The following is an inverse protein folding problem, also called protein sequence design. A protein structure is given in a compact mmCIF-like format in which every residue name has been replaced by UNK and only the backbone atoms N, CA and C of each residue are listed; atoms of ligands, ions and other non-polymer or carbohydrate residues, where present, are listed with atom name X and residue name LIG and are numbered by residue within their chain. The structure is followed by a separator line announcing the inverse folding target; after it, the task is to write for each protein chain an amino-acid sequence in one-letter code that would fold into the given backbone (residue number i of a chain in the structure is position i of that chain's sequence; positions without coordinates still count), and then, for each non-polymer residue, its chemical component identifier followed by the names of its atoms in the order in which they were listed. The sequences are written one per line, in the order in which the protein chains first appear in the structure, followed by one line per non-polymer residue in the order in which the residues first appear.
data_IF_233685486668
#
_entry.id   IF_233685486668
#
_cell.length_a   1.000
_cell.length_b   1.000
_cell.length_c   1.000
_cell.angle_alpha   90.00
_cell.angle_beta   90.00
_cell.angle_gamma   90.00
#
_symmetry.space_group_name_H-M   'P 1'
#
loop_
_entity.id
_entity.type
_entity.pdbx_description
1 polymer ?
#
# COMPACT_ATOMS: atom_id res chain seq x y z
N UNK A 1 36.26 7.03 -22.49
CA UNK A 1 35.10 7.27 -22.51
C UNK A 1 34.26 7.48 -21.27
N UNK A 2 34.41 8.52 -20.73
CA UNK A 2 33.47 8.26 -19.41
C UNK A 2 32.70 7.85 -18.84
N UNK A 3 31.99 7.21 -18.60
CA UNK A 3 30.54 6.08 -18.81
C UNK A 3 29.94 6.92 -17.48
N UNK A 4 28.74 7.19 -17.82
CA UNK A 4 27.88 7.99 -17.12
C UNK A 4 27.22 7.50 -15.85
N UNK A 5 27.01 7.20 -14.44
CA UNK A 5 26.36 6.89 -13.90
C UNK A 5 25.79 7.37 -13.28
N UNK A 6 24.93 6.41 -13.07
CA UNK A 6 23.04 6.71 -12.69
C UNK A 6 22.46 6.21 -11.29
N UNK A 7 22.45 6.33 -10.42
CA UNK A 7 21.77 6.00 -9.10
C UNK A 7 20.42 6.20 -8.38
N UNK A 8 19.67 4.88 -8.02
CA UNK A 8 18.20 5.92 -8.09
C UNK A 8 18.00 4.56 -6.73
N UNK A 9 16.98 5.39 -5.98
CA UNK A 9 16.52 4.24 -5.09
C UNK A 9 14.65 4.47 -5.00
N UNK A 10 14.50 3.14 -4.45
CA UNK A 10 12.67 3.01 -3.81
C UNK A 10 13.35 2.48 -2.62
N UNK A 11 11.91 2.91 -2.08
CA UNK A 11 11.71 2.42 -0.39
C UNK A 11 9.99 2.04 -0.20
N UNK A 12 9.57 0.28 0.04
CA UNK A 12 8.50 0.16 0.48
C UNK A 12 8.60 0.37 1.91
N UNK A 13 7.42 0.83 2.35
CA UNK A 13 6.96 0.29 3.88
C UNK A 13 5.41 0.07 4.16
N UNK A 14 6.05 -1.07 5.01
CA UNK A 14 4.33 -2.51 5.55
C UNK A 14 3.75 -1.31 6.89
N UNK A 15 2.29 -0.88 6.88
CA UNK A 15 2.00 -0.69 7.97
C UNK A 15 0.71 -0.83 7.90
N UNK A 16 0.06 -1.59 9.30
CA UNK A 16 -0.98 -2.15 9.65
C UNK A 16 -1.44 -1.10 9.91
N UNK A 17 -3.00 -0.57 9.06
CA UNK A 17 -4.04 0.01 10.03
C UNK A 17 -5.01 -0.24 11.03
N UNK A 18 -5.22 0.24 12.30
CA UNK A 18 -5.90 0.20 12.91
C UNK A 18 -7.56 -0.17 13.28
N UNK A 19 -7.83 -0.11 12.03
CA UNK A 19 -8.98 -0.78 11.52
C UNK A 19 -9.26 -2.01 10.84
N UNK A 20 -7.69 -3.04 10.28
CA UNK A 20 -7.75 -3.47 9.41
C UNK A 20 -7.29 -4.99 10.48
N UNK A 21 -7.05 -4.82 11.60
CA UNK A 21 -6.90 -6.01 12.90
C UNK A 21 -8.22 -6.95 13.17
N UNK A 22 -8.33 -8.45 12.75
CA UNK A 22 -9.54 -9.36 13.33
C UNK A 22 -9.72 -8.71 14.31
N UNK A 23 -11.20 -8.56 14.50
CA UNK A 23 -11.80 -8.64 15.66
C UNK A 23 -11.38 -9.36 16.94
N UNK A 24 -11.14 -10.31 16.79
CA UNK A 24 -10.47 -11.70 17.47
C UNK A 24 -9.29 -11.28 18.27
N UNK A 25 -8.79 -10.60 17.46
CA UNK A 25 -6.81 -10.04 18.05
C UNK A 25 -7.42 -9.25 18.84
N UNK A 26 -8.16 -7.99 18.34
CA UNK A 26 -8.89 -7.13 19.12
C UNK A 26 -9.22 -7.36 20.72
N UNK A 27 -10.39 -8.28 20.32
CA UNK A 27 -11.33 -9.09 21.93
C UNK A 27 -10.14 -9.49 22.94
N UNK A 28 -9.08 -10.35 22.09
CA UNK A 28 -7.87 -10.24 23.75
C UNK A 28 -7.06 -9.60 23.71
N UNK A 29 -7.00 -8.78 23.00
CA UNK A 29 -5.30 -7.85 23.13
C UNK A 29 -6.10 -5.93 23.61
N UNK A 30 -7.19 -6.19 24.45
CA UNK A 30 -7.92 -4.98 24.95
C UNK A 30 -6.95 -4.49 25.86
N UNK A 31 -5.82 -4.24 25.71
CA UNK A 31 -4.47 -4.12 27.04
C UNK A 31 -3.66 -3.69 25.87
N UNK A 32 -3.59 -3.14 24.65
CA UNK A 32 -3.05 -2.65 23.91
C UNK A 32 -1.31 -3.08 23.14
N UNK A 33 -2.13 -4.33 22.42
CA UNK A 33 -1.30 -3.95 20.69
C UNK A 33 -0.82 -2.88 20.29
N UNK A 34 0.46 -2.88 20.19
CA UNK A 34 1.66 -2.07 19.50
C UNK A 34 1.20 -0.70 19.13
N UNK A 35 1.50 0.26 19.93
CA UNK A 35 1.08 1.55 19.38
C UNK A 35 0.78 1.94 18.19
N UNK A 36 -0.32 2.27 17.92
CA UNK A 36 -1.18 2.68 16.84
C UNK A 36 -0.35 3.17 15.90
N UNK A 37 -0.28 2.83 14.71
CA UNK A 37 1.27 3.66 14.40
C UNK A 37 0.13 4.27 13.50
N UNK A 38 1.03 5.57 13.40
CA UNK A 38 0.15 6.87 12.80
C UNK A 38 0.52 6.67 11.46
N UNK A 39 -0.41 7.29 10.31
CA UNK A 39 0.05 6.93 8.85
C UNK A 39 1.21 7.46 8.47
N UNK A 40 1.89 6.61 7.57
CA UNK A 40 3.33 6.65 7.30
C UNK A 40 3.44 7.77 6.76
N UNK A 41 4.61 8.45 6.56
CA UNK A 41 5.18 10.38 6.16
C UNK A 41 4.80 10.03 4.67
N UNK A 42 3.94 11.25 4.49
CA UNK A 42 3.67 12.05 3.49
C UNK A 42 4.89 12.14 2.29
N UNK A 43 6.33 12.21 3.08
CA UNK A 43 7.92 11.93 2.48
C UNK A 43 8.48 11.39 3.38
N UNK A 44 9.84 11.11 2.78
CA UNK A 44 10.91 10.31 3.52
C UNK A 44 11.92 10.83 3.08
N UNK A 45 12.60 11.65 4.15
CA UNK A 45 13.37 12.60 3.67
C UNK A 45 14.74 11.85 3.78
N UNK A 46 15.00 10.63 4.21
CA UNK A 46 16.33 9.46 4.06
C UNK A 46 16.10 8.32 4.41
N UNK A 47 17.23 7.44 3.84
CA UNK A 47 17.03 6.17 4.77
C UNK A 47 17.34 5.72 5.97
N UNK A 48 17.66 7.26 6.72
CA UNK A 48 17.70 7.29 8.23
C UNK A 48 16.95 7.19 8.71
N UNK A 49 15.76 7.91 8.30
CA UNK A 49 14.47 7.93 8.60
C UNK A 49 13.85 6.50 8.79
N UNK A 50 14.19 5.27 7.68
CA UNK A 50 13.72 4.06 7.57
C UNK A 50 14.06 3.41 9.05
N UNK A 51 15.46 3.87 9.41
CA UNK A 51 16.05 3.54 10.87
C UNK A 51 14.91 3.80 11.90
N UNK A 52 15.30 5.09 11.85
CA UNK A 52 14.18 5.97 13.26
C UNK A 52 12.71 5.42 13.63
N UNK A 53 12.51 5.28 11.99
CA UNK A 53 10.79 4.68 12.14
C UNK A 53 10.95 3.17 12.70
N UNK A 54 11.55 2.39 12.20
CA UNK A 54 11.94 1.12 13.21
C UNK A 54 11.98 0.92 14.23
N UNK A 55 13.23 1.91 15.11
CA UNK A 55 12.98 1.91 16.08
C UNK A 55 12.26 2.73 17.34
N UNK A 56 11.17 3.59 16.45
CA UNK A 56 9.79 3.95 17.14
C UNK A 56 8.68 2.66 16.27
N UNK A 57 8.59 1.72 16.20
CA UNK A 57 7.26 0.68 15.75
C UNK A 57 6.92 0.99 15.45
N UNK A 58 7.10 1.92 13.91
CA UNK A 58 6.03 2.83 13.46
C UNK A 58 5.52 1.42 11.60
N UNK A 59 6.68 1.09 11.49
CA UNK A 59 6.36 -0.20 10.84
C UNK A 59 6.53 -1.56 10.93
N UNK A 60 6.21 -2.52 9.68
CA UNK A 60 6.25 -3.91 10.40
C UNK A 60 7.79 -4.60 9.26
N UNK A 61 7.79 -3.99 8.23
CA UNK A 61 9.15 -4.37 7.43
C UNK A 61 9.27 -2.87 6.13
N UNK A 62 10.40 -2.83 5.94
CA UNK A 62 10.41 -1.94 4.62
C UNK A 62 11.24 -2.79 3.74
N UNK A 63 11.61 -2.54 2.50
CA UNK A 63 12.27 -3.27 1.45
C UNK A 63 12.82 -1.73 0.97
N UNK A 64 14.24 -1.20 1.54
CA UNK A 64 15.19 -0.07 0.62
C UNK A 64 15.66 -1.23 -0.44
N UNK A 65 15.20 -0.72 -1.67
CA UNK A 65 16.09 -0.80 -3.11
C UNK A 65 17.29 0.46 -3.55
N UNK A 66 18.12 0.31 -3.46
CA UNK A 66 18.82 1.23 -3.91
C UNK A 66 19.67 0.29 -5.26
N UNK A 67 20.03 1.14 -6.58
CA UNK A 67 20.58 0.27 -7.39
C UNK A 67 21.20 1.62 -8.37
N UNK A 68 22.46 1.10 -9.33
CA UNK A 68 23.07 1.98 -9.91
C UNK A 68 23.30 1.45 -11.51
N UNK A 69 23.61 2.10 -12.58
CA UNK A 69 23.62 1.64 -13.86
C UNK A 69 24.92 2.36 -14.79
N UNK A 70 25.67 2.18 -15.10
CA UNK A 70 26.83 2.52 -15.94
C UNK A 70 26.79 2.65 -16.98
N UNK A 71 26.37 3.97 -18.11
CA UNK A 71 26.20 3.68 -19.43
C UNK A 71 27.35 4.60 -20.54
N UNK A 72 27.65 3.69 -21.10
CA UNK A 72 28.41 4.59 -22.80
C UNK A 72 28.15 5.76 -23.15
N UNK A 73 28.16 6.58 -23.68
CA UNK A 73 28.40 7.96 -24.35
C UNK A 73 27.45 7.71 -25.62
N UNK A 74 26.89 6.60 -25.95
CA UNK A 74 25.61 6.44 -26.94
C UNK A 74 24.44 6.08 -25.93
N UNK A 75 24.61 5.86 -24.87
CA UNK A 75 23.46 5.59 -23.82
C UNK A 75 23.53 4.06 -23.66
N UNK A 76 23.87 3.21 -23.91
CA UNK A 76 24.13 1.56 -24.34
C UNK A 76 24.50 1.46 -22.67
N UNK A 77 23.91 0.31 -22.00
CA UNK A 77 24.32 0.33 -20.32
C UNK A 77 25.61 -0.95 -20.75
N UNK A 78 26.86 -0.33 -19.90
CA UNK A 78 27.86 -1.10 -19.95
C UNK A 78 27.82 -2.00 -18.53
N UNK A 79 26.97 -1.73 -17.28
CA UNK A 79 27.60 -2.42 -15.80
C UNK A 79 25.71 -1.85 -15.10
N UNK A 80 25.76 -2.49 -14.40
CA UNK A 80 24.21 -2.27 -13.50
C UNK A 80 24.51 -3.26 -12.11
N UNK A 81 24.23 -2.73 -10.96
CA UNK A 81 23.94 -3.51 -10.07
C UNK A 81 23.22 -2.75 -8.76
N UNK A 82 23.11 -3.34 -7.72
CA UNK A 82 22.36 -3.34 -6.21
C UNK A 82 23.55 -2.16 -5.44
N UNK A 83 23.01 -1.24 -5.09
CA UNK A 83 23.70 -0.37 -3.51
C UNK A 83 23.89 -0.91 -2.76
N UNK A 84 24.44 -0.59 -1.51
CA UNK A 84 25.25 -0.87 -0.73
C UNK A 84 23.95 -1.22 0.54
N UNK A 85 23.24 -0.46 0.31
CA UNK A 85 21.75 -0.10 1.26
C UNK A 85 20.69 -0.44 0.91
N UNK A 86 20.53 -1.39 -0.28
CA UNK A 86 19.53 -2.44 -0.96
C UNK A 86 19.45 -3.44 0.65
N UNK A 87 18.27 -3.45 0.78
CA UNK A 87 18.00 -5.21 1.60
C UNK A 87 16.48 -4.56 2.12
N UNK A 88 16.72 -5.64 3.63
CA UNK A 88 15.24 -5.50 4.59
C UNK A 88 15.81 -5.19 5.75
N UNK A 89 14.48 -3.90 6.26
CA UNK A 89 14.53 -3.42 7.34
C UNK A 89 13.33 -4.42 8.59
N UNK A 90 13.67 -5.01 9.17
CA UNK A 90 12.13 -5.70 10.21
C UNK A 90 11.94 -4.73 11.19
N UNK A 91 11.00 -4.01 11.62
CA UNK A 91 10.75 -3.68 13.01
C UNK A 91 10.39 -4.79 13.84
N UNK A 92 10.90 -4.48 14.87
CA UNK A 92 9.90 -5.34 16.30
C UNK A 92 8.73 -5.21 16.41
N UNK A 93 7.96 -6.23 16.84
CA UNK A 93 6.27 -5.95 17.44
C UNK A 93 6.29 -6.34 18.50
N UNK A 94 5.39 -5.17 19.24
CA UNK A 94 5.15 -4.63 20.88
C UNK A 94 4.25 -5.54 21.17
N UNK A 95 3.66 -6.58 21.89
CA UNK A 95 2.12 -6.61 22.43
C UNK A 95 1.98 -6.45 23.49
N UNK A 96 0.94 -5.63 24.06
CA UNK A 96 0.84 -5.47 25.28
C UNK A 96 -0.51 -6.42 25.51
N UNK A 97 -0.67 -7.27 27.31
CA UNK A 97 -1.76 -7.87 27.68
C UNK A 97 -2.04 -7.28 29.16
N UNK A 98 -2.91 -6.57 29.61
CA UNK A 98 -2.92 -6.22 30.62
C UNK A 98 -2.23 -5.16 31.02
N UNK A 99 -1.26 -5.70 32.17
CA UNK A 99 -0.20 -4.69 32.46
C UNK A 99 1.13 -5.22 32.34
N UNK A 100 0.68 -6.78 31.04
CA UNK A 100 2.40 -7.14 30.88
C UNK A 100 2.70 -6.60 29.58
N UNK A 101 3.61 -5.94 29.10
CA UNK A 101 4.33 -6.35 27.33
C UNK A 101 5.55 -6.90 27.27
N UNK A 102 5.50 -7.42 26.10
CA UNK A 102 6.12 -8.67 25.64
C UNK A 102 6.46 -7.78 24.31
N UNK A 103 8.11 -7.45 23.38
CA UNK A 103 8.73 -6.91 22.20
C UNK A 103 8.69 -8.02 21.70
N UNK A 104 8.66 -8.90 20.30
CA UNK A 104 9.54 -9.92 19.18
C UNK A 104 9.97 -9.27 18.62
N UNK A 105 10.92 -9.61 18.17
CA UNK A 105 11.95 -9.17 16.86
C UNK A 105 11.07 -10.05 15.96
N UNK A 106 11.25 -8.76 15.09
CA UNK A 106 10.90 -9.71 13.38
C UNK A 106 11.78 -10.42 12.75
N UNK A 107 11.73 -11.24 12.51
CA UNK A 107 12.50 -11.81 11.37
C UNK A 107 12.87 -11.86 10.47
N UNK A 108 13.92 -11.16 9.32
CA UNK A 108 14.26 -10.93 8.15
C UNK A 108 14.54 -12.17 7.39
N UNK A 109 13.53 -12.79 6.28
CA UNK A 109 13.96 -13.74 5.38
C UNK A 109 15.19 -13.23 4.62
N UNK A 110 16.30 -14.03 3.93
CA UNK A 110 17.06 -13.99 3.02
C UNK A 110 16.62 -12.76 1.57
N UNK A 111 17.07 -11.83 1.59
CA UNK A 111 16.99 -10.97 0.22
C UNK A 111 16.98 -11.76 -0.78
N UNK A 112 15.71 -11.11 -1.74
CA UNK A 112 16.28 -12.52 -3.21
C UNK A 112 16.13 -11.16 -4.60
N UNK A 113 17.66 -11.04 -4.65
CA UNK A 113 17.98 -10.40 -5.42
C UNK A 113 18.17 -11.15 -7.21
N UNK A 114 17.54 -10.79 -8.34
CA UNK A 114 17.56 -11.01 -9.54
C UNK A 114 18.76 -10.78 -10.43
N UNK A 115 19.79 -11.44 -11.41
CA UNK A 115 20.42 -10.80 -11.87
C UNK A 115 19.70 -9.59 -12.55
N UNK A 116 20.44 -8.39 -12.24
CA UNK A 116 20.10 -6.95 -13.48
C UNK A 116 20.14 -7.68 -14.73
N UNK A 117 19.13 -7.32 -15.52
CA UNK A 117 19.10 -7.18 -16.70
C UNK A 117 19.38 -5.97 -17.68
N UNK A 118 20.09 -5.79 -18.56
CA UNK A 118 20.28 -4.91 -19.47
C UNK A 118 19.94 -4.85 -21.03
N UNK A 119 19.19 -3.76 -20.56
CA UNK A 119 18.67 -3.61 -22.24
C UNK A 119 19.38 -2.36 -23.54
N UNK A 120 19.07 -2.08 -24.70
CA UNK A 120 19.05 -0.88 -24.80
C UNK A 120 18.35 0.77 -24.26
N UNK A 121 19.74 1.10 -23.98
CA UNK A 121 18.75 2.53 -22.65
C UNK A 121 18.69 2.21 -21.91
N UNK A 122 18.40 0.69 -21.19
CA UNK A 122 17.76 0.60 -19.91
C UNK A 122 18.41 -0.30 -18.94
N UNK A 123 18.46 -0.07 -17.84
CA UNK A 123 19.02 -1.19 -16.64
C UNK A 123 17.73 -1.34 -15.27
N UNK A 124 17.39 -2.83 -15.54
CA UNK A 124 16.59 -3.00 -14.88
C UNK A 124 17.14 -4.14 -13.47
N UNK A 125 16.89 -3.86 -12.39
CA UNK A 125 16.87 -4.58 -11.34
C UNK A 125 15.16 -4.86 -10.27
N UNK A 126 15.61 -5.72 -10.19
CA UNK A 126 14.07 -6.22 -9.04
C UNK A 126 14.89 -7.12 -7.84
N UNK A 127 14.20 -6.76 -6.75
CA UNK A 127 14.44 -7.19 -5.35
C UNK A 127 13.29 -7.28 -4.68
N UNK A 128 13.04 -9.07 -3.84
CA UNK A 128 12.18 -9.22 -3.01
C UNK A 128 12.60 -9.44 -1.50
N UNK A 129 11.71 -8.26 -0.90
CA UNK A 129 12.43 -8.60 0.83
C UNK A 129 11.23 -9.09 1.25
N UNK A 130 11.58 -9.18 2.54
CA UNK A 130 10.59 -10.03 3.46
C UNK A 130 10.42 -10.36 4.89
N UNK A 131 9.83 -10.71 5.23
CA UNK A 131 10.13 -11.23 6.95
C UNK A 131 8.92 -11.61 7.43
N UNK A 132 8.80 -12.55 9.03
CA UNK A 132 8.38 -13.01 9.72
C UNK A 132 7.84 -11.52 10.99
N UNK A 133 6.91 -11.09 11.23
CA UNK A 133 6.36 -9.89 11.66
C UNK A 133 6.49 -10.42 12.96
N UNK A 134 6.89 -11.10 13.75
CA UNK A 134 7.17 -10.99 15.09
C UNK A 134 6.14 -11.95 15.94
N UNK A 135 5.18 -11.59 15.70
CA UNK A 135 3.73 -12.22 16.64
C UNK A 135 3.66 -13.56 15.90
N UNK A 136 3.96 -14.56 16.82
CA UNK A 136 3.41 -16.20 16.32
C UNK A 136 2.19 -16.08 16.59
N UNK A 137 1.37 -16.51 15.53
CA UNK A 137 -0.41 -16.98 15.35
C UNK A 137 -0.43 -17.94 15.62
N UNK A 138 -1.55 -18.90 16.11
CA UNK A 138 -1.91 -20.10 16.45
C UNK A 138 -2.53 -20.20 14.80
N UNK A 139 -2.44 -21.36 14.18
CA UNK A 139 -2.63 -22.27 13.20
C UNK A 139 -2.78 -23.66 13.38
N UNK A 140 -4.49 -24.08 13.29
CA UNK A 140 -4.80 -25.34 13.35
C UNK A 140 -4.23 -26.02 12.47
N UNK A 141 -3.32 -27.33 12.03
CA UNK A 141 -2.59 -28.34 11.47
C UNK A 141 -4.00 -29.20 10.65
N UNK A 142 -3.98 -29.65 9.31
CA UNK A 142 -4.73 -30.57 8.92
C UNK A 142 -5.16 -32.27 10.24
N UNK A 143 -4.23 -32.32 10.61
CA UNK A 143 -3.95 -33.32 11.65
C UNK A 143 -4.79 -32.44 12.93
N UNK A 144 -5.68 -32.88 13.22
CA UNK A 144 -6.09 -32.50 14.96
C UNK A 144 -5.36 -33.86 16.01
N UNK A 145 -4.17 -33.29 16.81
CA UNK A 145 -4.82 -31.68 18.47
C UNK A 145 -3.60 -30.96 17.36
N UNK A 146 -2.85 -30.84 16.80
CA UNK A 146 -1.92 -29.89 16.22
C UNK A 146 -1.94 -29.03 16.02
N UNK A 147 -1.35 -27.47 16.96
CA UNK A 147 -1.12 -26.22 16.24
C UNK A 147 0.08 -25.60 16.22
N UNK A 148 0.41 -25.42 14.71
CA UNK A 148 1.19 -25.02 14.65
C UNK A 148 1.67 -23.25 15.10
N UNK A 149 3.02 -22.81 15.90
CA UNK A 149 2.71 -21.33 15.93
C UNK A 149 3.87 -20.72 15.22
N UNK A 150 3.18 -20.13 14.43
CA UNK A 150 4.34 -19.09 13.76
C UNK A 150 3.73 -17.52 13.55
N UNK A 151 4.54 -16.87 12.96
CA UNK A 151 4.18 -15.52 12.18
C UNK A 151 4.23 -15.86 10.90
N UNK A 152 3.34 -15.38 10.11
CA UNK A 152 3.54 -15.48 8.63
C UNK A 152 4.18 -14.37 7.94
N UNK A 153 4.56 -14.28 6.85
CA UNK A 153 5.54 -14.08 6.19
C UNK A 153 4.61 -12.71 5.38
N UNK A 154 5.57 -11.57 5.23
CA UNK A 154 5.23 -10.51 4.79
C UNK A 154 6.17 -9.91 4.01
N UNK A 155 5.65 -9.60 2.74
CA UNK A 155 7.05 -9.35 1.65
C UNK A 155 6.26 -7.89 0.40
N UNK A 156 7.55 -7.73 -0.07
CA UNK A 156 7.60 -6.60 -1.44
C UNK A 156 8.61 -7.12 -2.11
N UNK A 157 8.11 -7.23 -3.65
CA UNK A 157 8.91 -6.70 -4.36
C UNK A 157 9.36 -6.22 -5.40
N UNK A 158 10.25 -5.30 -5.15
CA UNK A 158 10.22 -4.01 -6.29
C UNK A 158 11.32 -4.01 -7.10
N UNK A 159 11.00 -3.23 -8.32
CA UNK A 159 11.93 -2.98 -9.05
C UNK A 159 12.01 -1.79 -9.58
N UNK A 160 13.60 -1.34 -10.26
CA UNK A 160 14.13 0.02 -10.47
C UNK A 160 14.28 -0.45 -12.29
N UNK A 161 13.88 0.65 -13.15
CA UNK A 161 14.74 1.04 -14.35
C UNK A 161 15.14 2.43 -14.40
N UNK A 162 16.60 2.15 -14.68
CA UNK A 162 17.67 3.25 -14.50
C UNK A 162 17.47 3.75 -16.50
N UNK A 163 17.62 5.34 -16.58
CA UNK A 163 17.77 5.42 -18.12
C UNK A 163 19.25 6.25 -17.61
N UNK A 164 19.61 6.84 -19.22
CA UNK A 164 20.94 7.39 -19.29
C UNK A 164 20.37 8.71 -18.89
N UNK A 165 19.57 9.08 -18.99
CA UNK A 165 19.09 10.49 -18.74
C UNK A 165 19.19 10.97 -17.51
N UNK A 166 19.72 10.06 -16.59
CA UNK A 166 19.48 10.07 -14.97
C UNK A 166 18.15 9.99 -14.47
N UNK A 167 16.81 9.59 -15.37
CA UNK A 167 15.79 8.95 -15.16
C UNK A 167 15.56 7.92 -14.48
N UNK A 168 14.44 7.52 -13.47
CA UNK A 168 14.29 6.04 -13.38
C UNK A 168 12.95 6.02 -12.61
N UNK A 169 12.22 4.72 -13.44
CA UNK A 169 11.11 3.66 -12.99
C UNK A 169 10.96 3.09 -12.33
N UNK A 170 9.82 3.32 -11.25
CA UNK A 170 9.81 2.44 -9.74
C UNK A 170 8.25 1.27 -10.09
N UNK A 171 8.42 0.09 -10.03
CA UNK A 171 7.50 -0.87 -10.22
C UNK A 171 7.22 -1.50 -8.75
N UNK A 172 6.22 -2.12 -8.69
CA UNK A 172 6.03 -2.88 -7.09
C UNK A 172 5.00 -4.21 -7.70
N UNK A 173 6.10 -5.35 -8.22
CA UNK A 173 5.41 -6.44 -9.16
C UNK A 173 4.32 -7.38 -7.76
N UNK A 174 5.26 -7.37 -6.99
CA UNK A 174 4.65 -8.33 -5.71
C UNK A 174 4.56 -8.14 -4.47
N UNK A 175 3.37 -7.94 -3.80
CA UNK A 175 3.40 -7.59 -2.49
C UNK A 175 2.47 -8.86 -1.84
N UNK A 176 2.81 -8.95 -0.58
CA UNK A 176 1.57 -9.68 0.36
C UNK A 176 0.60 -8.96 0.28
N UNK A 177 -0.37 -9.58 0.33
CA UNK A 177 -1.99 -9.45 0.86
C UNK A 177 -2.30 -8.04 2.30
N UNK A 178 -1.27 -8.67 2.95
CA UNK A 178 -0.99 -8.09 4.02
C UNK A 178 0.21 -7.91 4.96
N UNK A 179 0.52 -6.76 5.38
CA UNK A 179 0.03 -5.65 5.91
C UNK A 179 -0.05 -4.50 4.38
N UNK A 180 -1.07 -3.12 4.70
CA UNK A 180 -0.67 -2.29 3.48
C UNK A 180 0.96 -1.92 3.47
N UNK A 181 1.36 -1.64 2.04
CA UNK A 181 2.72 -1.20 1.14
C UNK A 181 2.60 -0.17 0.86
N UNK A 182 3.55 0.79 1.23
CA UNK A 182 3.40 2.34 0.71
C UNK A 182 5.06 2.55 0.10
N UNK A 183 4.91 2.97 -0.80
CA UNK A 183 6.04 2.96 -1.67
C UNK A 183 6.41 4.60 -2.73
N UNK A 184 7.82 4.83 -1.64
CA UNK A 184 8.62 6.22 -1.58
C UNK A 184 9.04 5.96 -2.85
N UNK A 185 9.11 6.65 -3.94
CA UNK A 185 10.22 7.12 -4.77
C UNK A 185 11.44 7.83 -4.49
N UNK A 186 12.18 8.09 -5.78
CA UNK A 186 13.62 8.75 -5.75
C UNK A 186 13.67 9.75 -4.35
N UNK A 187 13.25 11.15 -4.75
CA UNK A 187 12.93 11.92 -4.29
C UNK A 187 12.33 11.93 -2.80
N UNK A 188 12.24 10.83 -2.02
CA UNK A 188 11.59 10.44 -1.04
C UNK A 188 9.94 10.95 -1.04
N UNK A 189 9.15 11.81 -2.30
CA UNK A 189 7.95 11.09 -2.61
C UNK A 189 6.69 10.13 -2.29
N UNK A 190 5.99 10.02 -1.39
CA UNK A 190 5.12 9.13 -1.65
C UNK A 190 4.22 9.03 -3.08
N UNK A 191 4.62 7.80 -3.60
CA UNK A 191 4.12 7.20 -4.84
C UNK A 191 2.92 6.40 -4.57
N UNK A 192 3.22 5.77 -4.18
CA UNK A 192 1.79 4.51 -4.13
C UNK A 192 1.62 3.79 -2.76
N UNK A 193 0.59 3.22 -2.76
CA UNK A 193 0.06 2.47 -1.90
C UNK A 193 -0.80 0.64 -2.06
N UNK A 194 -0.54 -0.11 -1.77
CA UNK A 194 -1.57 -1.14 -1.68
C UNK A 194 -2.62 -0.89 -1.10
N UNK A 195 -3.73 -1.13 -2.74
CA UNK A 195 -5.48 -0.97 -2.17
C UNK A 195 -5.84 -1.93 -1.45
N UNK A 196 -5.47 -3.33 -1.53
CA UNK A 196 -6.14 -4.21 -1.12
C UNK A 196 -5.17 -4.71 0.29
N UNK A 197 -6.31 -5.12 0.87
CA UNK A 197 -5.82 -5.98 2.34
C UNK A 197 -6.60 -7.18 2.55
N UNK A 198 -6.41 -8.14 2.16
CA UNK A 198 -6.87 -10.00 2.42
C UNK A 198 -6.26 -10.29 3.53
N UNK A 199 -6.79 -10.21 5.20
CA UNK A 199 -6.45 -11.02 5.91
C UNK A 199 -6.06 -12.04 6.04
N UNK A 200 -7.51 -12.74 5.74
CA UNK A 200 -8.41 -14.29 5.65
C UNK A 200 -6.83 -15.06 4.50
N UNK A 201 -6.81 -14.63 3.59
CA UNK A 201 -6.10 -15.08 2.41
C UNK A 201 -4.84 -15.49 3.10
N UNK A 202 -4.25 -14.06 3.53
CA UNK A 202 -3.37 -13.60 3.99
C UNK A 202 -2.52 -15.13 4.72
N UNK A 203 -3.60 -15.23 6.05
CA UNK A 203 -3.44 -16.11 7.41
C UNK A 203 -3.53 -17.32 6.67
N UNK A 204 -3.97 -17.93 5.43
CA UNK A 204 -3.79 -19.12 4.77
C UNK A 204 -3.12 -19.31 4.09
N UNK A 205 -2.40 -18.22 3.17
CA UNK A 205 -1.49 -18.41 1.96
C UNK A 205 0.14 -17.72 2.48
N UNK A 206 0.43 -17.33 3.23
CA UNK A 206 1.49 -16.12 3.62
C UNK A 206 2.47 -17.24 4.36
N UNK A 207 2.70 -18.73 4.33
CA UNK A 207 3.38 -19.31 4.37
C UNK A 207 4.26 -20.58 3.45
N UNK A 208 5.15 -20.19 3.50
CA UNK A 208 6.31 -21.40 2.44
C UNK A 208 6.15 -20.59 0.81
N UNK A 209 5.61 -22.43 0.44
CA UNK A 209 5.38 -22.38 -0.95
C UNK A 209 4.79 -21.72 -1.73
N UNK A 210 3.94 -20.77 -1.27
CA UNK A 210 3.56 -19.73 -1.98
C UNK A 210 3.91 -17.87 -2.01
N UNK A 211 4.86 -18.02 -1.54
CA UNK A 211 5.68 -16.89 -1.22
C UNK A 211 6.77 -17.37 -1.70
N UNK A 212 7.72 -15.85 -2.21
CA UNK A 212 9.00 -15.35 -3.02
C UNK A 212 10.28 -16.44 -2.44
N UNK A 213 9.85 -17.23 -1.23
CA UNK A 213 10.94 -17.64 -0.52
C UNK A 213 10.46 -19.29 -0.89
N UNK A 214 9.40 -19.46 -1.75
CA UNK A 214 8.92 -20.87 -2.16
C UNK A 214 8.77 -21.21 -3.92
N UNK A 215 7.88 -21.12 -4.19
CA UNK A 215 7.63 -21.57 -5.81
C UNK A 215 7.02 -20.46 -6.39
N UNK A 216 6.14 -19.09 -5.59
CA UNK A 216 5.34 -18.42 -6.09
C UNK A 216 5.55 -16.58 -5.98
N UNK A 217 5.74 -15.63 -6.54
CA UNK A 217 4.90 -14.24 -5.94
C UNK A 217 3.70 -14.64 -6.39
N UNK A 218 2.73 -13.60 -5.61
CA UNK A 218 1.86 -12.59 -5.55
C UNK A 218 1.16 -11.56 -6.36
N UNK A 219 0.52 -11.17 -7.38
CA UNK A 219 0.63 -9.81 -8.08
C UNK A 219 0.29 -9.10 -7.36
N UNK A 220 0.83 -8.13 -7.07
CA UNK A 220 0.40 -6.67 -6.44
C UNK A 220 -0.57 -6.26 -7.15
N UNK A 221 -2.18 -6.04 -6.37
CA UNK A 221 -3.06 -5.44 -6.87
C UNK A 221 -2.69 -3.51 -6.64
N UNK A 222 -2.25 -3.15 -7.65
CA UNK A 222 -2.19 -1.78 -7.48
C UNK A 222 -3.19 -1.02 -7.68
N UNK A 223 -3.41 -0.30 -6.62
CA UNK A 223 -4.49 0.80 -6.77
C UNK A 223 -4.14 2.34 -6.44
N UNK A 224 -4.50 3.31 -7.44
CA UNK A 224 -3.84 4.51 -7.22
C UNK A 224 -4.21 5.40 -5.88
N UNK A 225 -3.00 6.14 -5.32
CA UNK A 225 -2.56 6.14 -4.10
C UNK A 225 -3.67 7.22 -3.59
N UNK A 226 -3.59 7.36 -2.19
CA UNK A 226 -4.55 8.42 -1.63
C UNK A 226 -3.37 9.72 -1.43
N UNK A 227 -4.19 10.81 -1.86
CA UNK A 227 -3.27 12.35 -1.83
C UNK A 227 -3.32 13.17 -0.55
N UNK A 228 -2.75 13.81 -0.13
CA UNK A 228 -2.57 14.61 1.34
C UNK A 228 -3.35 14.78 1.44
N UNK A 229 -4.57 15.55 0.82
CA UNK A 229 -6.04 16.17 1.16
C UNK A 229 -6.97 15.25 1.63
N UNK A 230 -7.34 13.99 0.68
CA UNK A 230 -8.02 13.12 1.28
C UNK A 230 -7.60 12.61 2.29
N UNK A 231 -6.04 11.84 2.92
CA UNK A 231 -5.96 11.74 3.97
C UNK A 231 -6.33 12.44 5.32
N UNK A 232 -6.09 14.09 5.11
CA UNK A 232 -6.67 14.93 6.03
C UNK A 232 -8.71 14.61 6.77
N UNK A 233 -9.30 14.55 5.33
CA UNK A 233 -10.61 14.07 5.89
C UNK A 233 -10.55 12.61 6.08
N UNK A 234 -9.71 12.16 5.88
CA UNK A 234 -9.76 10.46 6.15
C UNK A 234 -9.78 10.14 7.81
N UNK A 235 -8.08 11.31 8.12
CA UNK A 235 -8.31 10.99 9.57
C UNK A 235 -9.40 12.46 10.25
N UNK A 236 -9.80 13.04 10.07
CA UNK A 236 -11.37 13.95 10.06
C UNK A 236 -12.28 13.05 10.66
N UNK A 237 -12.31 11.99 9.22
CA UNK A 237 -13.88 10.86 9.24
C UNK A 237 -13.43 10.04 10.68
N UNK A 238 -12.28 9.71 10.49
CA UNK A 238 -12.08 8.03 11.61
C UNK A 238 -11.69 8.29 12.76
N UNK A 239 -12.26 9.48 13.77
CA UNK A 239 -11.74 10.27 14.96
C UNK A 239 -12.49 8.84 15.81
N UNK A 240 -11.50 8.47 16.53
CA UNK A 240 -12.24 7.91 17.90
C UNK A 240 -13.71 8.27 18.21
N UNK A 241 -14.22 8.84 18.06
CA UNK A 241 -15.40 9.47 18.52
C UNK A 241 -16.73 9.63 17.33
N UNK A 242 -16.56 9.12 16.48
CA UNK A 242 -17.31 9.09 15.71
C UNK A 242 -17.92 8.00 14.70
N UNK A 243 -18.73 7.35 15.01
CA UNK A 243 -19.51 6.08 14.35
C UNK A 243 -19.70 6.29 12.79
N UNK A 244 -18.69 6.08 12.25
CA UNK A 244 -19.38 5.95 10.24
C UNK A 244 -20.26 4.96 10.20
N UNK A 245 -21.24 4.75 9.46
CA UNK A 245 -21.11 3.22 8.82
C UNK A 245 -20.64 2.90 7.66
N UNK A 246 -20.04 1.47 8.08
CA UNK A 246 -19.53 0.70 7.17
C UNK A 246 -19.92 -0.39 6.46
N UNK A 247 -20.13 0.61 4.96
CA UNK A 247 -20.67 -0.77 3.90
C UNK A 247 -19.80 -1.63 3.48
N UNK A 248 -20.14 -2.70 3.04
CA UNK A 248 -19.48 -4.01 2.82
C UNK A 248 -20.04 -4.58 1.64
N UNK A 249 -19.38 -4.57 0.70
CA UNK A 249 -19.39 -5.04 -0.87
C UNK A 249 -18.93 -5.93 -1.61
N UNK A 250 -19.26 -6.72 -2.23
CA UNK A 250 -18.95 -8.07 -2.87
C UNK A 250 -18.53 -7.25 -4.24
N UNK A 251 -17.10 -7.97 -4.93
CA UNK A 251 -16.77 -7.65 -6.41
C UNK A 251 -18.65 -7.70 -7.22
N UNK A 252 -18.22 -6.94 -8.36
CA UNK A 252 -19.54 -6.35 -9.34
C UNK A 252 -20.72 -5.85 -8.71
N UNK A 253 -20.35 -5.05 -7.61
CA UNK A 253 -21.73 -4.52 -7.08
C UNK A 253 -21.40 -3.08 -7.03
N UNK A 254 -22.26 -2.67 -7.37
CA UNK A 254 -22.55 -1.35 -7.79
C UNK A 254 -22.89 0.04 -6.81
N UNK A 255 -21.70 0.78 -6.22
CA UNK A 255 -21.77 1.29 -4.91
C UNK A 255 -23.06 2.95 -4.88
N UNK A 256 -23.12 3.40 -6.23
CA UNK A 256 -23.72 4.48 -6.74
C UNK A 256 -23.49 4.46 -8.35
N UNK A 257 -24.80 5.15 -8.94
CA UNK A 257 -25.13 5.01 -10.26
C UNK A 257 -24.77 6.57 -10.65
N UNK A 258 -24.54 6.41 -12.20
CA UNK A 258 -24.18 8.02 -12.41
C UNK A 258 -25.95 8.86 -12.41
N UNK A 259 -25.94 9.99 -12.11
CA UNK A 259 -27.37 10.44 -12.25
C UNK A 259 -28.21 10.38 -10.98
N UNK A 260 -27.52 9.35 -10.62
CA UNK A 260 -28.44 9.19 -8.90
C UNK A 260 -28.19 10.52 -7.99
N UNK A 261 -29.46 10.91 -7.11
CA UNK A 261 -28.93 11.73 -5.86
C UNK A 261 -27.65 12.00 -5.22
N UNK A 262 -26.74 12.80 -5.07
CA UNK A 262 -25.09 12.55 -4.13
C UNK A 262 -25.46 13.02 -3.10
N UNK A 263 -26.03 12.61 -2.01
CA UNK A 263 -25.79 13.15 -0.72
C UNK A 263 -24.52 12.34 0.09
N UNK A 264 -24.40 11.39 -0.20
CA UNK A 264 -23.31 10.33 0.71
C UNK A 264 -22.31 10.90 -0.06
N UNK A 265 -20.61 10.65 0.71
CA UNK A 265 -19.64 10.61 0.77
C UNK A 265 -18.82 9.28 1.02
N UNK A 266 -18.32 8.16 0.31
CA UNK A 266 -17.58 7.07 0.30
C UNK A 266 -16.47 7.43 0.80
N UNK A 267 -15.60 6.94 1.59
CA UNK A 267 -13.84 6.92 1.85
C UNK A 267 -13.79 4.86 1.51
N UNK A 268 -12.92 4.75 0.60
CA UNK A 268 -12.35 3.37 0.36
C UNK A 268 -11.52 2.92 1.80
N UNK A 269 -11.89 2.11 2.19
CA UNK A 269 -11.16 1.20 4.06
C UNK A 269 -10.47 0.31 3.05
N UNK A 270 -10.97 -0.61 2.43
CA UNK A 270 -10.54 -1.94 1.61
C UNK A 270 -10.98 -2.28 0.27
N UNK A 271 -10.32 -2.67 -0.54
CA UNK A 271 -10.78 -3.15 -2.13
C UNK A 271 -10.55 -1.89 -2.94
N UNK A 272 -11.08 -2.14 -3.93
CA UNK A 272 -10.82 -1.32 -5.27
C UNK A 272 -12.09 -0.96 -6.21
N UNK A 273 -12.58 0.36 -6.35
CA UNK A 273 -13.54 0.92 -7.19
C UNK A 273 -12.92 1.02 -8.57
N UNK A 274 -14.07 0.61 -9.51
CA UNK A 274 -13.90 1.45 -10.76
C UNK A 274 -14.89 2.54 -11.14
N UNK A 275 -14.26 4.00 -11.65
CA UNK A 275 -15.15 4.93 -12.21
C UNK A 275 -15.47 5.09 -13.07
N UNK A 276 -16.68 4.89 -13.41
CA UNK A 276 -16.96 5.25 -15.13
C UNK A 276 -18.20 6.21 -15.63
N UNK A 277 -17.73 6.76 -16.07
CA UNK A 277 -18.57 7.93 -16.99
C UNK A 277 -19.36 7.38 -18.31
N UNK A 278 -20.89 7.70 -18.20
CA UNK A 278 -21.38 6.93 -19.94
C UNK A 278 -20.99 5.55 -19.93
N UNK A 279 -21.16 4.71 -18.93
CA UNK A 279 -20.19 3.40 -19.35
C UNK A 279 -19.03 3.22 -19.54
N UNK A 280 -18.06 4.22 -19.55
CA UNK A 280 -16.43 3.89 -20.08
C UNK A 280 -15.64 3.84 -18.56
N UNK A 281 -14.83 3.06 -18.29
CA UNK A 281 -14.35 3.12 -17.17
C UNK A 281 -12.99 4.78 -17.14
N UNK A 282 -13.32 5.42 -16.60
CA UNK A 282 -12.26 6.65 -16.63
C UNK A 282 -11.32 6.34 -15.62
N UNK A 283 -10.94 5.82 -14.40
CA UNK A 283 -10.58 5.06 -13.66
C UNK A 283 -10.42 4.07 -12.55
N UNK A 284 -9.70 3.68 -11.74
CA UNK A 284 -9.21 3.17 -10.90
C UNK A 284 -8.75 3.14 -9.26
N UNK A 285 -9.63 3.64 -8.26
CA UNK A 285 -9.79 4.09 -6.95
C UNK A 285 -9.73 3.10 -5.82
N UNK A 286 -8.55 3.06 -5.39
CA UNK A 286 -8.08 1.91 -4.15
C UNK A 286 -8.34 2.49 -2.61
N UNK A 287 -7.92 2.00 -1.86
CA UNK A 287 -8.04 2.48 0.04
C UNK A 287 -7.62 3.94 -0.19
N UNK A 288 -8.07 4.77 0.36
CA UNK A 288 -8.00 5.78 1.05
C UNK A 288 -8.71 6.89 -0.32
N UNK A 289 -9.02 6.65 -1.15
CA UNK A 289 -9.67 7.23 -1.84
C UNK A 289 -11.07 7.91 -1.21
N UNK A 290 -11.36 9.19 -1.13
CA UNK A 290 -12.33 9.61 -0.98
C UNK A 290 -13.42 9.68 -2.56
N UNK A 291 -14.70 9.66 -2.73
CA UNK A 291 -15.58 9.35 -3.27
C UNK A 291 -16.96 10.06 -2.88
N UNK A 292 -17.56 10.94 -4.38
CA UNK A 292 -18.57 11.66 -4.40
C UNK A 292 -19.07 12.66 -3.74
N UNK A 293 -17.50 13.32 -3.61
CA UNK A 293 -17.32 14.56 -2.72
C UNK A 293 -18.04 15.83 -3.62
N UNK A 294 -17.67 15.97 -4.90
CA UNK A 294 -18.49 16.94 -5.60
C UNK A 294 -20.02 16.81 -5.95
N UNK A 295 -20.58 15.63 -5.81
CA UNK A 295 -22.53 15.57 -6.32
C UNK A 295 -22.44 16.17 -4.38
N UNK A 296 -21.81 15.68 -3.64
CA UNK A 296 -22.45 16.54 -2.30
C UNK A 296 -22.11 18.22 -2.13
N UNK A 297 -21.20 18.61 -2.75
CA UNK A 297 -20.73 20.12 -2.78
C UNK A 297 -21.20 20.68 -3.50
N UNK A 298 -21.71 20.21 -4.74
CA UNK A 298 -22.65 20.79 -5.81
C UNK A 298 -23.92 20.42 -5.71
N UNK A 299 -25.04 19.64 -4.68
CA UNK A 299 -25.69 19.48 -4.70
C UNK A 299 -26.26 18.51 -5.50
N UNK A 300 -25.87 18.14 -6.09
CA UNK A 300 -25.93 17.42 -8.00
C UNK A 300 -26.14 16.25 -7.99
N UNK A 301 -26.70 15.71 -8.75
CA UNK A 301 -26.41 14.14 -9.10
C UNK A 301 -25.17 13.70 -9.11
N UNK A 302 -25.05 12.01 -9.07
CA UNK A 302 -23.79 11.52 -9.43
C UNK A 302 -22.94 11.64 -11.07
N UNK A 303 -21.97 12.13 -10.99
CA UNK A 303 -21.32 12.39 -12.01
C UNK A 303 -20.73 11.71 -13.04
N UNK A 304 -20.67 10.07 -12.51
CA UNK A 304 -19.89 8.93 -12.57
C UNK A 304 -20.61 7.86 -11.59
N UNK A 305 -20.96 6.04 -11.81
CA UNK A 305 -20.90 5.45 -11.85
C UNK A 305 -19.77 4.60 -11.16
N UNK A 306 -20.04 4.22 -9.60
CA UNK A 306 -18.62 3.96 -8.66
C UNK A 306 -19.21 2.15 -8.76
N UNK A 307 -18.42 1.56 -9.26
CA UNK A 307 -18.08 -0.54 -9.41
C UNK A 307 -17.20 -1.03 -8.29
N UNK A 308 -17.45 -1.78 -7.58
CA UNK A 308 -16.83 -2.87 -7.23
C UNK A 308 -15.79 -3.66 -8.13
N UNK A 309 -14.93 -3.75 -7.91
CA UNK A 309 -13.71 -4.86 -8.93
C UNK A 309 -13.65 -5.82 -7.87
N UNK A 310 -13.00 -5.37 -6.46
CA UNK A 310 -13.03 -6.35 -5.83
C UNK A 310 -14.46 -6.41 -4.80
N UNK A 311 -14.15 -7.53 -3.30
CA UNK A 311 -14.89 -6.95 -2.38
C UNK A 311 -14.41 -5.70 -1.88
N UNK A 312 -15.33 -4.76 -1.01
CA UNK A 312 -15.28 -3.27 -0.82
C UNK A 312 -15.55 -3.16 0.47
N UNK A 313 -15.14 -2.88 1.87
CA UNK A 313 -15.14 -1.68 2.43
C UNK A 313 -15.43 -0.46 2.16
N UNK A 314 -16.29 0.24 2.74
CA UNK A 314 -16.47 2.18 2.55
C UNK A 314 -17.02 2.39 3.85
N UNK A 315 -16.30 3.71 4.67
CA UNK A 315 -16.83 4.13 4.88
C UNK A 315 -18.08 5.58 4.95
N UNK A 316 -18.52 5.75 5.29
CA UNK A 316 -20.08 6.48 4.26
C UNK A 316 -20.28 7.62 5.62
N UNK A 317 -20.22 8.63 4.78
CA UNK A 317 -20.93 9.81 5.55
C UNK A 317 -21.34 10.33 4.51
N UNK A 318 -22.99 11.16 5.16
CA UNK A 318 -23.47 12.59 5.10
C UNK A 318 -23.46 13.76 4.41
N UNK A 319 -23.18 14.49 3.64
CA UNK A 319 -22.37 15.55 3.32
C UNK A 319 -22.43 16.70 4.52
N UNK A 320 -23.57 16.31 4.90
CA UNK A 320 -24.38 17.58 6.07
C UNK A 320 -23.73 17.57 7.31
N UNK A 321 -22.48 16.29 7.93
CA UNK A 321 -21.76 15.67 8.41
C UNK A 321 -20.00 16.31 8.60
N UNK A 322 -19.73 16.89 7.34
CA UNK A 322 -18.61 17.05 7.09
C UNK A 322 -17.91 18.68 7.17
N UNK A 323 -16.66 18.86 6.82
CA UNK A 323 -16.31 20.33 6.97
C UNK A 323 -16.01 20.27 5.27
N UNK A 324 -17.03 21.39 4.80
CA UNK A 324 -16.82 21.90 3.03
C UNK A 324 -16.08 22.32 2.74
N UNK A 325 -14.90 23.17 3.45
CA UNK A 325 -13.65 23.57 3.30
C UNK A 325 -13.21 21.95 3.17
N UNK A 326 -12.44 21.29 3.86
CA UNK A 326 -11.34 20.78 3.64
C UNK A 326 -12.24 19.71 2.17
N UNK A 327 -13.74 19.27 2.22
CA UNK A 327 -13.98 19.01 1.08
C UNK A 327 -13.79 18.92 -0.47
N UNK A 328 -14.02 20.86 -0.01
CA UNK A 328 -13.95 21.48 -1.87
C UNK A 328 -12.05 21.47 -1.87
N UNK A 329 -11.11 21.19 -1.28
CA UNK A 329 -9.96 20.64 -1.54
C UNK A 329 -9.73 19.49 -1.88
N UNK A 330 -10.55 18.24 -1.63
CA UNK A 330 -10.40 16.87 -2.43
C UNK A 330 -11.17 17.20 -3.93
N UNK A 331 -12.17 17.77 -4.01
CA UNK A 331 -12.61 18.00 -5.36
C UNK A 331 -11.97 18.43 -6.12
N UNK A 332 -11.19 19.76 -5.64
CA UNK A 332 -9.98 20.46 -6.59
C UNK A 332 -9.04 19.24 -7.08
N UNK A 333 -8.47 18.42 -6.30
CA UNK A 333 -7.91 17.25 -6.76
C UNK A 333 -8.68 16.12 -7.84
N UNK A 334 -9.68 15.63 -7.16
CA UNK A 334 -10.34 14.78 -7.93
C UNK A 334 -10.20 15.10 -9.50
N UNK A 335 -11.02 16.29 -9.32
CA UNK A 335 -11.72 17.34 -10.57
C UNK A 335 -10.70 17.03 -11.89
N UNK A 336 -9.05 16.77 -11.03
CA UNK A 336 -7.97 16.69 -12.39
C UNK A 336 -7.76 15.01 -12.59
N UNK A 337 -8.16 14.29 -11.99
CA UNK A 337 -8.56 12.92 -12.67
C UNK A 337 -9.47 12.58 -13.74
N UNK A 338 -10.80 13.40 -13.43
CA UNK A 338 -11.68 13.43 -14.50
C UNK A 338 -11.32 13.91 -15.61
N UNK A 339 -10.62 14.69 -15.70
CA UNK A 339 -10.37 15.45 -16.94
C UNK A 339 -8.80 14.62 -17.87
N UNK A 340 -7.99 14.00 -17.25
CA UNK A 340 -6.85 13.23 -17.75
C UNK A 340 -7.36 11.87 -19.02
N UNK A 341 -6.91 12.19 -20.11
CA UNK A 341 -7.39 10.44 -20.49
C UNK A 341 -6.33 9.69 -20.26
N UNK A 342 -7.25 8.29 -19.89
CA UNK A 342 -6.20 7.18 -19.41
C UNK A 342 -5.12 6.49 -20.32
N UNK A 343 -3.98 6.41 -19.77
CA UNK A 343 -3.58 5.37 -21.29
C UNK A 343 -3.54 4.29 -21.50
N UNK A 344 -3.46 4.56 -22.76
CA UNK A 344 -3.41 3.50 -23.59
C UNK A 344 -3.42 2.35 -23.35
N UNK A 345 -4.13 1.27 -22.69
CA UNK A 345 -3.28 -0.21 -22.70
C UNK A 345 -2.78 -0.94 -23.76
N UNK A 346 -1.21 -0.26 -24.22
CA UNK A 346 -0.59 -1.68 -25.45
C UNK A 346 -0.42 -3.05 -24.69
#
# INVERSE_FOLDING_TARGET
VADMRVESRVVSLSWIPADSVAAWLRNGLDGGLAHYAEPPLAALPGLDAVQQLRADDRFRFANVLTAWAEFDDDGTPTACGYGPDSGGVVGPTTVRLASVGATFGGYALPTLQQDPILEPGLAHVTQTVGGRTGVPLPRALPHAPFVLWQAPIVWTTLALTLRPDGTAEVAMPGASAFPRHWVYGPDGALLQGTGLTDEEGWMTHAFAGRTPWGDQDSDGVVAETERAVERQLAAGLLHPGRSLEVRRLPAGAVVAREGEPGEEIFFVLDGVLAVEHDGTPVAQLGTGAVLGEQAVLESSARPSTLLALTPVRLAVARGDALDLEKLRAVAEVSGRRAGAPAPAAD
#
